data_IF_461923825743
#
_entry.id   IF_461923825743
#
_cell.length_a   1.000
_cell.length_b   1.000
_cell.length_c   1.000
_cell.angle_alpha   90.00
_cell.angle_beta   90.00
_cell.angle_gamma   90.00
#
_symmetry.space_group_name_H-M   'P 1'
#
loop_
_entity.id
_entity.type
_entity.pdbx_description
1 polymer ?
#
# COMPACT_ATOMS: atom_id res chain seq x y z
N UNK A 1 -22.66 4.86 -4.09
CA UNK A 1 -21.02 4.14 -3.81
C UNK A 1 -21.09 2.94 -3.17
N UNK A 2 -20.78 1.93 -3.55
CA UNK A 2 -20.98 0.12 -3.06
C UNK A 2 -20.73 -0.01 -1.90
N UNK A 3 -20.98 -0.75 -1.08
CA UNK A 3 -20.80 -0.44 0.58
C UNK A 3 -19.32 -0.80 0.80
N UNK A 4 -18.54 -0.07 1.71
CA UNK A 4 -16.93 -0.82 2.07
C UNK A 4 -17.37 -1.70 2.76
N UNK A 5 -18.64 -2.00 3.21
CA UNK A 5 -18.35 -3.49 4.32
C UNK A 5 -18.23 -5.02 3.47
N UNK A 6 -17.46 -5.08 2.77
CA UNK A 6 -17.13 -6.26 1.96
C UNK A 6 -15.69 -6.43 1.55
N UNK A 7 -14.25 -5.35 1.75
CA UNK A 7 -13.34 -5.48 1.93
C UNK A 7 -12.81 -6.39 2.76
N UNK A 8 -13.21 -6.24 3.56
CA UNK A 8 -12.65 -6.71 5.50
C UNK A 8 -13.01 -7.99 5.42
N UNK A 9 -14.21 -8.59 4.54
CA UNK A 9 -14.86 -9.45 5.15
C UNK A 9 -14.18 -10.88 3.77
N UNK A 10 -13.79 -9.99 2.98
CA UNK A 10 -12.33 -10.82 1.98
C UNK A 10 -11.34 -11.22 2.19
N UNK A 11 -10.79 -9.88 2.87
CA UNK A 11 -9.44 -10.31 3.86
C UNK A 11 -9.25 -11.13 4.62
N UNK A 12 -11.02 -11.38 5.38
CA UNK A 12 -10.67 -12.88 6.57
C UNK A 12 -10.86 -14.08 6.13
N UNK A 13 -11.46 -14.04 4.95
CA UNK A 13 -12.16 -15.35 4.40
C UNK A 13 -11.01 -15.91 2.98
N UNK A 14 -10.55 -14.76 2.41
CA UNK A 14 -9.21 -15.57 1.86
C UNK A 14 -8.23 -16.13 2.28
N UNK A 15 -7.63 -16.02 3.22
CA UNK A 15 -6.36 -15.98 4.11
C UNK A 15 -6.95 -18.04 4.43
N UNK A 16 -8.32 -18.00 5.05
CA UNK A 16 -8.96 -19.42 5.61
C UNK A 16 -8.69 -20.09 4.78
N UNK A 17 -9.14 -19.82 3.15
CA UNK A 17 -9.49 -20.76 2.31
C UNK A 17 -8.12 -21.25 1.53
N UNK A 18 -7.27 -20.18 1.68
CA UNK A 18 -5.82 -20.47 1.42
C UNK A 18 -5.01 -21.67 2.38
N UNK A 19 -5.35 -21.81 3.78
CA UNK A 19 -4.98 -22.74 4.99
C UNK A 19 -5.55 -23.99 4.92
N UNK A 20 -7.28 -23.76 4.26
CA UNK A 20 -7.63 -24.91 3.81
C UNK A 20 -7.10 -26.36 3.08
N UNK A 21 -7.52 -27.54 3.06
CA UNK A 21 -6.34 -28.80 2.38
C UNK A 21 -7.10 -28.16 0.78
N UNK A 22 -5.72 -28.28 0.43
CA UNK A 22 -6.51 -28.09 -1.56
C UNK A 22 -7.16 -29.01 -2.16
N UNK A 23 -7.07 -30.26 -1.04
CA UNK A 23 -8.34 -31.51 -1.81
C UNK A 23 -9.52 -30.75 -1.13
N UNK A 24 -9.80 -29.80 -0.78
CA UNK A 24 -11.20 -29.22 -0.55
C UNK A 24 -11.81 -28.97 -2.01
N UNK A 25 -13.08 -29.12 -2.31
CA UNK A 25 -13.56 -28.23 -3.08
C UNK A 25 -13.71 -26.93 -2.94
N UNK A 26 -13.47 -26.19 -3.72
CA UNK A 26 -13.79 -24.53 -3.62
C UNK A 26 -15.21 -24.30 -3.16
N UNK A 27 -16.40 -24.99 -3.58
CA UNK A 27 -17.75 -25.34 -3.23
C UNK A 27 -18.00 -25.27 -1.63
N UNK A 28 -17.30 -26.44 -1.30
CA UNK A 28 -16.91 -26.69 0.52
C UNK A 28 -16.85 -25.53 1.10
N UNK A 29 -15.44 -24.92 1.02
CA UNK A 29 -15.09 -23.59 1.63
C UNK A 29 -16.43 -22.60 1.51
N UNK A 30 -16.32 -21.94 0.12
CA UNK A 30 -17.78 -21.13 -0.11
C UNK A 30 -18.82 -21.25 0.86
N UNK A 31 -19.22 -22.63 0.93
CA UNK A 31 -20.49 -22.83 1.82
C UNK A 31 -20.39 -22.52 2.90
N UNK A 32 -19.03 -22.95 3.68
CA UNK A 32 -18.51 -22.46 5.04
C UNK A 32 -18.85 -20.89 5.12
N UNK A 33 -18.20 -19.81 4.06
CA UNK A 33 -18.46 -18.60 4.52
C UNK A 33 -20.07 -18.34 4.10
N UNK A 34 -21.14 -18.77 3.87
CA UNK A 34 -22.13 -18.39 3.08
C UNK A 34 -21.98 -17.82 1.77
N UNK A 35 -20.39 -17.87 1.25
CA UNK A 35 -20.28 -17.14 -0.51
C UNK A 35 -20.34 -18.13 -1.37
N UNK A 36 -20.68 -17.60 -2.80
CA UNK A 36 -20.43 -18.31 -3.99
C UNK A 36 -19.43 -18.47 -4.08
N UNK A 37 -18.76 -19.75 -4.94
CA UNK A 37 -17.52 -20.42 -4.75
C UNK A 37 -17.05 -19.65 -5.85
N UNK A 38 -17.79 -19.30 -6.92
CA UNK A 38 -17.72 -18.51 -8.10
C UNK A 38 -16.69 -16.87 -7.48
N UNK A 39 -17.07 -16.32 -6.56
CA UNK A 39 -16.85 -14.84 -5.79
C UNK A 39 -15.60 -15.39 -5.24
N UNK A 40 -15.54 -16.16 -4.35
CA UNK A 40 -14.24 -16.84 -3.08
C UNK A 40 -12.79 -16.82 -4.48
N UNK A 41 -13.20 -17.84 -5.91
CA UNK A 41 -12.19 -17.63 -6.66
C UNK A 41 -11.84 -16.40 -7.66
N UNK A 42 -12.95 -15.59 -7.88
CA UNK A 42 -12.27 -14.45 -7.70
C UNK A 42 -12.02 -13.75 -7.27
N UNK A 43 -12.06 -13.18 -5.69
CA UNK A 43 -11.45 -12.81 -4.63
C UNK A 43 -9.74 -13.64 -4.89
N UNK A 44 -9.80 -14.74 -4.94
CA UNK A 44 -8.40 -15.31 -4.48
C UNK A 44 -7.55 -14.68 -5.81
N UNK A 45 -8.24 -15.09 -7.07
CA UNK A 45 -7.10 -14.83 -8.14
C UNK A 45 -6.90 -12.90 -7.90
N UNK A 46 -7.81 -12.28 -7.45
CA UNK A 46 -7.52 -10.79 -7.17
C UNK A 46 -6.54 -10.71 -6.25
N UNK A 47 -6.27 -11.62 -5.12
CA UNK A 47 -5.66 -11.33 -3.87
C UNK A 47 -3.81 -11.43 -4.80
N UNK A 48 -3.77 -12.68 -5.65
CA UNK A 48 -2.61 -13.39 -6.74
C UNK A 48 -2.25 -12.04 -6.87
N UNK A 49 -3.08 -11.56 -8.26
CA UNK A 49 -2.98 -10.49 -8.98
C UNK A 49 -2.20 -8.90 -7.96
N UNK A 50 -2.73 -8.89 -6.64
CA UNK A 50 -2.60 -7.75 -5.98
C UNK A 50 -0.96 -8.21 -5.47
N UNK A 51 -1.06 -8.82 -4.67
CA UNK A 51 0.79 -9.56 -3.90
C UNK A 51 1.35 -9.88 -5.40
N UNK A 52 1.22 -10.28 -6.38
CA UNK A 52 2.58 -10.51 -7.79
C UNK A 52 2.45 -8.67 -7.77
N UNK A 53 1.88 -7.67 -7.96
CA UNK A 53 2.16 -6.52 -8.41
C UNK A 53 2.59 -5.72 -7.53
N UNK A 54 2.43 -6.24 -6.06
CA UNK A 54 3.28 -5.19 -4.77
C UNK A 54 4.38 -6.16 -4.89
N UNK A 55 4.58 -7.43 -5.39
CA UNK A 55 6.37 -7.94 -5.24
C UNK A 55 6.44 -7.33 -6.55
N UNK A 56 6.03 -7.26 -7.82
CA UNK A 56 6.57 -6.26 -9.05
C UNK A 56 7.11 -4.60 -8.47
N UNK A 57 6.50 -3.93 -8.12
CA UNK A 57 6.30 -2.61 -7.23
C UNK A 57 7.26 -2.56 -6.25
N UNK A 58 7.17 -3.78 -5.12
CA UNK A 58 8.28 -3.70 -4.15
C UNK A 58 10.11 -3.64 -5.03
N UNK A 59 9.82 -5.06 -5.65
CA UNK A 59 11.09 -5.32 -6.27
C UNK A 59 11.34 -3.81 -7.81
N UNK A 60 10.73 -3.40 -8.13
CA UNK A 60 10.87 -1.60 -9.13
C UNK A 60 10.65 -0.64 -8.14
N UNK A 61 10.88 -0.66 -7.09
CA UNK A 61 11.63 0.30 -6.02
C UNK A 61 13.01 0.48 -5.86
N UNK A 62 13.83 0.83 -7.77
CA UNK A 62 14.62 0.38 -7.60
C UNK A 62 15.62 1.70 -6.91
N UNK A 63 16.74 1.04 -6.90
CA UNK A 63 17.78 1.99 -6.13
C UNK A 63 17.85 3.69 -6.64
N UNK A 64 16.99 4.05 -8.19
CA UNK A 64 16.52 5.30 -8.67
C UNK A 64 15.67 5.81 -7.53
N UNK A 65 14.62 5.35 -7.38
CA UNK A 65 13.98 6.29 -6.15
C UNK A 65 14.47 6.19 -4.60
N UNK A 66 14.96 5.31 -4.65
CA UNK A 66 16.18 5.27 -3.23
C UNK A 66 17.03 6.70 -3.31
N UNK A 67 17.56 7.03 -4.29
CA UNK A 67 18.33 8.19 -4.50
C UNK A 67 17.63 9.45 -4.96
N UNK A 68 16.43 9.14 -5.53
CA UNK A 68 15.63 10.38 -5.62
C UNK A 68 14.78 11.15 -3.99
N UNK A 69 14.77 9.86 -3.35
CA UNK A 69 14.45 10.34 -2.02
C UNK A 69 15.18 10.94 -1.15
N UNK A 70 16.56 10.67 -1.44
CA UNK A 70 17.50 11.10 -0.70
C UNK A 70 18.01 12.54 -0.96
N UNK A 71 18.10 12.68 -2.59
CA UNK A 71 18.15 14.35 -2.82
C UNK A 71 17.43 14.99 -2.21
N UNK A 72 15.70 14.60 -2.56
CA UNK A 72 14.53 15.51 -1.90
C UNK A 72 14.86 16.08 -0.48
N UNK A 73 15.14 14.91 0.75
CA UNK A 73 15.65 15.30 1.59
C UNK A 73 16.32 16.12 1.75
N UNK A 74 17.39 16.05 1.05
CA UNK A 74 18.79 17.07 1.71
C UNK A 74 18.07 18.43 0.49
N UNK A 75 17.68 18.73 -0.33
CA UNK A 75 16.69 19.56 -0.76
C UNK A 75 16.09 20.70 0.36
N UNK A 76 15.02 19.63 0.85
CA UNK A 76 14.24 20.19 1.87
C UNK A 76 15.03 20.88 3.07
N UNK A 77 16.46 19.74 3.53
CA UNK A 77 17.59 20.50 4.66
C UNK A 77 17.52 22.01 4.17
N UNK A 78 18.10 22.35 3.02
CA UNK A 78 19.02 22.93 2.45
C UNK A 78 17.88 24.21 2.21
N UNK A 79 16.46 23.50 1.77
CA UNK A 79 15.64 24.92 1.73
C UNK A 79 15.36 25.75 2.81
N UNK A 80 15.07 24.76 4.42
CA UNK A 80 14.58 25.11 5.44
C UNK A 80 15.77 26.05 6.17
N UNK A 81 17.04 25.82 6.06
CA UNK A 81 17.98 26.49 6.18
C UNK A 81 18.22 27.72 5.19
N UNK A 82 17.84 28.25 4.63
CA UNK A 82 17.55 29.16 3.38
C UNK A 82 16.39 30.10 3.66
N UNK A 83 15.33 29.22 4.34
CA UNK A 83 14.44 30.10 4.75
C UNK A 83 14.66 30.91 6.15
N UNK A 84 15.70 30.07 6.59
CA UNK A 84 15.53 30.62 8.55
C UNK A 84 16.89 31.93 8.14
N UNK A 85 17.72 31.78 7.25
CA UNK A 85 18.33 32.54 6.81
C UNK A 85 18.04 34.08 6.25
N UNK A 86 16.94 33.80 5.88
CA UNK A 86 16.07 35.16 4.98
C UNK A 86 15.77 35.89 6.18
N UNK A 87 14.98 34.48 7.18
CA UNK A 87 14.00 35.11 8.01
C UNK A 87 14.69 36.12 8.94
N UNK A 88 16.05 35.52 9.17
CA UNK A 88 17.05 36.31 10.14
C UNK A 88 17.55 37.85 9.17
N UNK A 89 17.58 38.03 7.96
CA UNK A 89 17.74 38.93 7.25
C UNK A 89 17.11 40.30 7.59
N UNK A 90 15.81 39.69 7.19
CA UNK A 90 14.90 40.71 7.33
C UNK A 90 14.31 40.83 8.55
N UNK A 91 14.56 40.05 9.86
CA UNK A 91 14.24 40.30 11.34
C UNK A 91 15.47 41.60 11.67
N UNK A 92 16.95 41.41 10.97
CA UNK A 92 17.46 42.36 11.33
C UNK A 92 17.57 43.58 10.94
N UNK A 93 16.95 43.99 9.51
CA UNK A 93 16.85 44.92 8.67
C UNK A 93 15.05 45.94 9.04
N UNK A 94 14.42 44.85 10.41
CA UNK A 94 13.55 45.63 10.45
C UNK A 94 14.03 46.45 12.03
N UNK A 95 14.90 45.79 12.78
CA UNK A 95 15.17 45.74 14.22
C UNK A 95 15.95 47.13 13.92
N UNK A 96 17.02 47.39 13.33
CA UNK A 96 17.94 47.99 12.98
C UNK A 96 17.47 49.59 12.16
#
# INVERSE_FOLDING_TARGET
MPEPCLEGFREDVVPVARIGDPSVELEQAAAVFGVRAMSLSKWMRRTDIDTAAQLETTGHDSVELRKARRQIKLIVLENEILCRGAAHLTAANLLG
#
